data_IF_100243877333
#
_entry.id   IF_100243877333
#
_cell.length_a   1.000
_cell.length_b   1.000
_cell.length_c   1.000
_cell.angle_alpha   90.00
_cell.angle_beta   90.00
_cell.angle_gamma   90.00
#
_symmetry.space_group_name_H-M   'P 1'
#
loop_
_entity.id
_entity.type
_entity.pdbx_description
1 polymer ?
#
# COMPACT_ATOMS: atom_id res chain seq x y z
N UNK A 1 7.62 -10.43 -39.55
CA UNK A 1 6.51 -10.45 -38.30
C UNK A 1 7.63 -9.90 -37.19
N UNK A 2 7.04 -8.80 -36.16
CA UNK A 2 8.30 -8.69 -34.99
C UNK A 2 7.92 -7.20 -33.97
N UNK A 3 7.20 -6.37 -34.74
CA UNK A 3 7.24 -5.17 -34.76
C UNK A 3 6.22 -4.93 -33.35
N UNK A 4 4.66 -5.30 -33.99
CA UNK A 4 3.49 -5.36 -33.30
C UNK A 4 3.44 -6.11 -31.30
N UNK A 5 5.05 -7.04 -31.49
CA UNK A 5 5.03 -7.81 -30.34
C UNK A 5 6.12 -6.96 -29.29
N UNK A 6 6.81 -6.31 -29.78
CA UNK A 6 7.74 -5.30 -29.47
C UNK A 6 6.78 -4.09 -28.50
N UNK A 7 6.05 -3.40 -29.17
CA UNK A 7 5.63 -2.54 -28.80
C UNK A 7 4.71 -2.98 -27.70
N UNK A 8 3.93 -3.99 -27.77
CA UNK A 8 3.47 -4.53 -26.41
C UNK A 8 4.40 -4.82 -25.31
N UNK A 9 5.32 -5.54 -25.19
CA UNK A 9 5.60 -5.50 -24.41
C UNK A 9 6.78 -4.84 -23.78
N UNK A 10 7.14 -3.76 -24.67
CA UNK A 10 7.63 -2.07 -24.05
C UNK A 10 6.06 -1.49 -23.24
N UNK A 11 5.01 -1.59 -23.65
CA UNK A 11 3.37 -0.56 -23.47
C UNK A 11 3.31 -1.46 -22.02
N UNK A 12 3.72 -2.59 -21.56
CA UNK A 12 3.17 -3.60 -20.57
C UNK A 12 4.21 -3.35 -19.61
N UNK A 13 5.64 -3.21 -20.03
CA UNK A 13 6.92 -2.51 -18.51
C UNK A 13 6.77 -1.45 -18.29
N UNK A 14 6.17 -0.58 -18.92
CA UNK A 14 6.18 1.02 -18.85
C UNK A 14 4.99 0.86 -18.08
N UNK A 15 4.29 0.82 -18.33
CA UNK A 15 3.11 0.19 -17.35
C UNK A 15 3.05 0.00 -16.10
N UNK A 16 4.32 -1.13 -15.96
CA UNK A 16 4.25 -1.99 -15.05
C UNK A 16 5.27 -1.45 -14.03
N UNK A 17 6.18 -0.25 -14.65
CA UNK A 17 6.79 0.57 -14.06
C UNK A 17 6.43 2.16 -13.02
N UNK A 18 5.06 2.76 -13.92
CA UNK A 18 4.54 3.58 -13.72
C UNK A 18 3.58 2.95 -12.30
N UNK A 19 3.02 1.94 -12.65
CA UNK A 19 2.46 1.28 -11.12
C UNK A 19 3.04 0.91 -10.20
N UNK A 20 4.07 0.49 -10.06
CA UNK A 20 4.98 0.07 -9.30
C UNK A 20 5.56 1.64 -7.96
N UNK A 21 6.00 2.65 -9.37
CA UNK A 21 6.31 3.78 -8.59
C UNK A 21 5.30 4.89 -8.31
N UNK A 22 3.80 4.85 -8.56
CA UNK A 22 2.47 4.99 -7.82
C UNK A 22 2.14 4.45 -6.52
N UNK A 23 2.20 2.80 -6.43
CA UNK A 23 1.94 2.11 -5.53
C UNK A 23 2.95 2.21 -4.60
N UNK A 24 4.04 2.68 -4.35
CA UNK A 24 5.15 2.67 -3.41
C UNK A 24 5.54 4.07 -2.94
N UNK A 25 4.75 5.52 -3.76
CA UNK A 25 4.63 6.92 -3.43
C UNK A 25 3.31 6.82 -2.37
N UNK A 26 2.15 5.58 -2.55
CA UNK A 26 0.81 5.51 -1.94
C UNK A 26 0.83 4.56 -0.63
N UNK A 27 2.02 3.91 -0.46
CA UNK A 27 2.56 3.14 0.43
C UNK A 27 2.95 3.80 1.51
N UNK A 28 4.33 4.66 0.90
CA UNK A 28 5.09 5.49 2.06
C UNK A 28 3.92 6.49 2.64
N UNK A 29 3.50 6.97 2.23
CA UNK A 29 2.26 7.86 2.50
C UNK A 29 1.46 7.60 3.52
N UNK A 30 0.97 6.15 3.31
CA UNK A 30 -0.41 5.52 4.33
C UNK A 30 0.72 5.31 5.41
N UNK A 31 2.03 5.00 5.41
CA UNK A 31 2.93 4.50 6.52
C UNK A 31 2.60 5.88 7.62
N UNK A 32 3.59 7.40 6.78
CA UNK A 32 3.68 8.20 7.24
C UNK A 32 2.24 8.61 8.18
N UNK A 33 1.28 8.59 7.51
CA UNK A 33 -0.17 9.04 8.07
C UNK A 33 -0.52 7.89 9.34
N UNK A 34 -0.62 6.77 9.18
CA UNK A 34 -0.44 5.48 10.03
C UNK A 34 0.73 5.57 11.16
N UNK A 35 1.67 6.56 11.23
CA UNK A 35 2.70 6.87 12.12
C UNK A 35 1.89 7.94 13.19
N UNK A 36 1.31 9.07 11.79
CA UNK A 36 0.64 10.11 12.90
C UNK A 36 -0.79 9.92 13.50
N UNK A 37 -1.33 9.51 12.87
CA UNK A 37 -2.57 8.63 13.66
C UNK A 37 -2.35 7.74 14.84
N UNK A 38 -1.42 7.33 14.50
CA UNK A 38 -0.95 6.26 15.79
C UNK A 38 -0.75 6.94 17.13
N UNK A 39 0.52 7.25 16.95
CA UNK A 39 0.94 8.50 18.28
C UNK A 39 -0.48 9.14 18.87
N UNK A 40 -1.29 9.67 18.22
CA UNK A 40 -2.28 10.33 19.01
C UNK A 40 -3.67 9.66 19.06
N UNK A 41 -3.46 8.49 18.83
CA UNK A 41 -4.61 7.83 19.38
C UNK A 41 -4.19 6.79 20.37
N UNK A 42 -5.77 7.62 21.55
CA UNK A 42 -5.25 7.16 23.29
C UNK A 42 -5.97 5.51 23.56
N UNK A 43 -6.87 4.98 22.75
CA UNK A 43 -7.69 3.72 22.96
C UNK A 43 -6.23 2.42 22.26
N UNK A 44 -5.85 2.16 23.34
CA UNK A 44 -4.94 0.69 23.48
C UNK A 44 -5.22 0.12 22.74
N UNK A 45 -6.50 -0.74 22.84
CA UNK A 45 -6.56 -2.19 22.03
C UNK A 45 -7.12 -1.65 20.67
N UNK A 46 -7.57 -0.83 20.15
CA UNK A 46 -7.78 -0.38 18.69
C UNK A 46 -6.32 -0.40 18.47
N UNK A 47 -5.64 0.55 18.92
CA UNK A 47 -4.20 0.93 18.88
C UNK A 47 -3.05 -0.60 18.24
N UNK A 48 -3.41 -1.16 18.83
CA UNK A 48 -2.28 -2.83 18.89
C UNK A 48 -3.19 -3.20 17.56
N UNK A 49 -4.58 -3.47 18.03
CA UNK A 49 -5.41 -3.94 16.35
C UNK A 49 -4.94 -3.38 15.07
N UNK A 50 -4.55 -2.28 15.01
CA UNK A 50 -4.24 -1.39 14.11
C UNK A 50 -2.68 -1.88 13.60
N UNK A 51 -1.91 -2.02 14.47
CA UNK A 51 -0.67 -2.10 14.26
C UNK A 51 -0.57 -3.81 13.80
N UNK A 52 -1.26 -4.55 14.52
CA UNK A 52 -1.75 -6.04 13.75
C UNK A 52 -1.69 -5.60 12.23
N UNK A 53 -2.86 -5.23 12.12
CA UNK A 53 -3.36 -4.68 10.15
C UNK A 53 -1.54 -4.00 9.66
N UNK A 54 -1.03 -3.51 10.20
CA UNK A 54 -0.19 -2.87 9.78
C UNK A 54 1.07 -3.58 9.36
N UNK A 55 1.69 -4.86 10.14
CA UNK A 55 2.34 -6.04 9.88
C UNK A 55 1.61 -6.88 9.39
N UNK A 56 0.56 -6.79 8.39
CA UNK A 56 -0.17 -7.76 7.70
C UNK A 56 0.09 -7.30 6.59
N UNK A 57 -0.49 -5.95 6.15
CA UNK A 57 0.23 -4.95 5.34
C UNK A 57 1.47 -4.85 4.52
N UNK A 58 2.47 -5.02 5.69
CA UNK A 58 3.90 -5.21 5.34
C UNK A 58 4.71 -6.33 4.54
N UNK A 59 3.51 -7.22 5.35
CA UNK A 59 4.26 -8.73 4.23
C UNK A 59 3.44 -8.64 2.51
N UNK A 60 2.37 -7.99 2.62
CA UNK A 60 1.73 -7.96 0.85
C UNK A 60 3.08 -6.86 0.40
N UNK A 61 3.01 -5.34 0.94
CA UNK A 61 3.98 -5.02 0.58
C UNK A 61 5.12 -5.53 0.05
N UNK A 62 6.14 -6.51 0.90
CA UNK A 62 7.14 -6.86 0.54
C UNK A 62 7.27 -8.23 -0.27
N UNK A 63 6.18 -8.41 -0.95
CA UNK A 63 5.39 -9.72 -1.80
C UNK A 63 5.40 -8.69 -3.11
N UNK A 64 5.30 -7.76 -3.04
CA UNK A 64 4.36 -6.81 -4.43
C UNK A 64 5.63 -6.74 -5.15
N UNK A 65 7.03 -6.44 -4.49
CA UNK A 65 7.77 -6.56 -5.24
C UNK A 65 8.61 -7.34 -6.65
N UNK A 66 7.68 -8.42 -6.13
CA UNK A 66 7.40 -10.24 -6.72
C UNK A 66 6.09 -10.31 -7.59
N UNK A 67 5.17 -9.88 -6.87
CA UNK A 67 3.54 -9.84 -7.29
C UNK A 67 3.10 -8.21 -7.18
N UNK A 68 3.26 -7.60 -8.33
CA UNK A 68 2.82 -6.24 -8.05
C UNK A 68 1.40 -5.76 -7.65
N UNK A 69 0.56 -6.95 -7.87
CA UNK A 69 -0.74 -7.07 -7.35
C UNK A 69 -1.06 -6.96 -5.64
N UNK A 70 0.24 -7.15 -5.06
CA UNK A 70 -0.06 -7.67 -3.74
C UNK A 70 0.05 -6.14 -2.94
N UNK A 71 0.40 -5.19 -3.91
CA UNK A 71 0.70 -3.63 -3.01
C UNK A 71 -0.55 -3.23 -2.61
N UNK A 72 -1.91 -3.01 -3.58
CA UNK A 72 -3.13 -2.93 -3.29
C UNK A 72 -3.65 -3.46 -2.35
N UNK A 73 -3.31 -4.82 -2.42
CA UNK A 73 -3.67 -5.88 -0.73
C UNK A 73 -3.17 -4.43 0.57
N UNK A 74 -1.69 -4.15 0.78
CA UNK A 74 -0.94 -3.74 1.32
C UNK A 74 -1.61 -2.11 1.80
N UNK A 75 -1.92 -1.68 0.57
CA UNK A 75 -2.72 -0.05 1.04
C UNK A 75 -4.00 -0.34 1.14
N UNK A 76 -4.84 -0.66 1.07
CA UNK A 76 -6.32 -1.97 1.53
C UNK A 76 -5.98 -1.50 3.20
N UNK A 77 -5.42 -2.82 4.00
CA UNK A 77 -4.89 -2.80 5.01
C UNK A 77 -4.62 -1.55 5.78
N UNK A 78 -3.61 -0.77 5.70
CA UNK A 78 -3.41 0.39 5.71
C UNK A 78 -4.51 1.53 5.76
N UNK A 79 -5.14 1.67 5.11
CA UNK A 79 -6.51 2.24 4.88
C UNK A 79 -7.60 2.13 6.18
N UNK A 80 -7.73 0.35 5.99
CA UNK A 80 -8.58 -0.14 7.28
C UNK A 80 -7.87 0.31 8.34
N UNK A 81 -6.30 0.29 8.97
CA UNK A 81 -5.85 0.63 10.38
C UNK A 81 -6.03 2.13 10.50
N UNK A 82 -5.92 3.04 9.46
CA UNK A 82 -5.80 4.21 9.92
C UNK A 82 -7.51 4.48 10.07
N UNK A 83 -8.11 3.70 8.91
CA UNK A 83 -10.08 4.15 9.59
C UNK A 83 -9.87 3.72 10.81
N UNK A 84 -9.93 2.43 11.31
CA UNK A 84 -10.18 1.89 12.59
C UNK A 84 -9.44 3.20 14.32
N UNK A 85 -8.76 3.89 13.90
CA UNK A 85 -7.66 4.31 14.66
C UNK A 85 -8.18 6.53 14.10
N UNK A 86 -8.88 6.70 13.13
CA UNK A 86 -9.51 7.67 13.04
C UNK A 86 -9.89 7.66 11.79
N UNK A 87 -11.45 7.94 11.69
CA UNK A 87 -12.59 7.74 10.54
C UNK A 87 -12.35 8.74 10.17
N UNK A 88 -12.39 10.02 10.50
CA UNK A 88 -12.24 11.26 10.18
C UNK A 88 -10.90 11.74 9.00
N UNK A 89 -9.99 10.52 9.14
CA UNK A 89 -8.67 11.02 8.26
C UNK A 89 -9.06 10.31 7.19
N UNK A 90 -8.78 11.14 6.05
CA UNK A 90 -8.96 10.54 4.62
C UNK A 90 -8.00 9.67 4.10
N UNK A 91 -7.97 8.43 4.24
CA UNK A 91 -6.57 7.29 3.55
C UNK A 91 -6.57 7.18 2.10
#
# INVERSE_FOLDING_TARGET
MTHGTNARAVAREIKRQTDAEFYDCELNRLYELFSDVCERASDECRVEAARMIVVAAAVFDRDSKTIPSRAKHAIRLLKEAIFMLDAKVSA
#
